data_IF_872893371839
#
_entry.id   IF_872893371839
#
_cell.length_a   1.000
_cell.length_b   1.000
_cell.length_c   1.000
_cell.angle_alpha   90.00
_cell.angle_beta   90.00
_cell.angle_gamma   90.00
#
_symmetry.space_group_name_H-M   'P 1'
#
loop_
_entity.id
_entity.type
_entity.pdbx_description
1 polymer ?
#
# COMPACT_ATOMS: atom_id res chain seq x y z
N UNK A 1 -2.93 24.45 -6.56
CA UNK A 1 -1.47 25.06 -6.45
C UNK A 1 -0.15 23.74 -6.04
N UNK A 2 0.17 23.06 -5.03
CA UNK A 2 1.07 22.05 -4.16
C UNK A 2 0.86 20.79 -5.41
N UNK A 3 -0.60 20.61 -5.61
CA UNK A 3 -0.98 19.04 -6.10
C UNK A 3 -0.90 19.00 -7.59
N UNK A 4 -0.71 19.96 -8.13
CA UNK A 4 -0.47 20.06 -9.15
C UNK A 4 1.19 20.21 -10.12
N UNK A 5 1.75 21.09 -9.03
CA UNK A 5 3.13 21.35 -8.98
C UNK A 5 3.69 19.49 -9.18
N UNK A 6 3.30 18.98 -8.15
CA UNK A 6 4.07 17.48 -8.15
C UNK A 6 3.29 16.97 -9.44
N UNK A 7 2.05 17.03 -9.66
CA UNK A 7 1.91 16.26 -10.75
C UNK A 7 2.48 16.06 -12.13
N UNK A 8 3.00 17.53 -11.83
CA UNK A 8 3.66 17.98 -13.09
C UNK A 8 5.00 17.66 -13.12
N UNK A 9 6.11 17.32 -12.08
CA UNK A 9 6.82 16.67 -12.00
C UNK A 9 7.12 15.09 -11.95
N UNK A 10 5.80 14.80 -11.69
CA UNK A 10 5.78 13.34 -11.63
C UNK A 10 5.46 12.64 -13.08
N UNK A 11 4.75 13.09 -14.07
CA UNK A 11 4.88 13.27 -15.47
C UNK A 11 6.26 13.66 -16.21
N UNK A 12 7.01 14.71 -15.91
CA UNK A 12 8.55 14.93 -16.31
C UNK A 12 9.55 13.70 -16.15
N UNK A 13 9.03 12.63 -14.46
CA UNK A 13 9.96 11.60 -14.58
C UNK A 13 9.75 10.24 -15.62
N UNK A 14 8.53 10.57 -16.15
CA UNK A 14 8.08 9.27 -16.93
C UNK A 14 9.61 9.31 -17.82
N UNK A 15 10.07 7.57 -17.86
CA UNK A 15 10.81 7.29 -18.90
C UNK A 15 9.93 6.33 -19.62
N UNK A 16 10.61 6.60 -21.40
CA UNK A 16 10.35 5.39 -22.21
C UNK A 16 10.69 4.21 -21.44
N UNK A 17 9.86 3.33 -21.60
CA UNK A 17 9.88 1.69 -21.58
C UNK A 17 10.50 1.07 -22.87
N UNK A 18 11.21 0.18 -22.12
CA UNK A 18 12.31 -0.69 -22.91
C UNK A 18 11.66 -2.17 -23.60
N UNK A 19 10.51 -1.80 -23.76
CA UNK A 19 9.91 -2.89 -24.39
C UNK A 19 9.61 -4.32 -24.34
N UNK A 20 10.50 -4.36 -23.09
CA UNK A 20 10.89 -5.56 -22.27
C UNK A 20 9.41 -6.38 -21.93
N UNK A 21 9.05 -7.71 -22.27
CA UNK A 21 7.56 -8.24 -21.95
C UNK A 21 7.49 -8.37 -20.41
N UNK A 22 5.86 -8.68 -20.23
CA UNK A 22 5.50 -8.62 -18.64
C UNK A 22 6.04 -9.93 -18.01
N UNK A 23 6.95 -10.30 -17.12
CA UNK A 23 6.80 -11.19 -16.28
C UNK A 23 5.99 -12.08 -15.59
N UNK A 24 5.45 -13.07 -15.66
CA UNK A 24 4.73 -13.88 -15.67
C UNK A 24 5.08 -13.62 -13.64
N UNK A 25 3.49 -13.25 -13.16
CA UNK A 25 3.45 -13.22 -11.46
C UNK A 25 3.61 -14.57 -10.77
N UNK A 26 4.93 -14.61 -10.05
CA UNK A 26 4.93 -15.87 -9.55
C UNK A 26 4.75 -15.62 -7.79
N UNK A 27 4.21 -17.14 -7.33
CA UNK A 27 3.39 -17.14 -6.08
C UNK A 27 4.39 -16.50 -5.23
N UNK A 28 5.14 -16.78 -4.77
CA UNK A 28 6.18 -15.68 -3.77
C UNK A 28 6.49 -14.22 -3.74
N UNK A 29 6.14 -13.55 -5.30
CA UNK A 29 6.00 -11.81 -4.99
C UNK A 29 4.75 -11.39 -4.85
N UNK A 30 3.98 -12.44 -3.93
CA UNK A 30 2.72 -11.64 -3.58
C UNK A 30 2.39 -10.17 -2.66
N UNK A 31 3.96 -10.55 -1.62
CA UNK A 31 4.34 -9.58 -0.95
C UNK A 31 5.05 -8.42 -1.07
N UNK A 32 5.58 -8.44 -2.67
CA UNK A 32 7.24 -8.31 -3.07
C UNK A 32 6.37 -7.25 -4.56
N UNK A 33 5.46 -7.44 -4.94
CA UNK A 33 5.13 -7.19 -6.16
C UNK A 33 3.43 -6.89 -6.39
N UNK A 34 3.27 -5.60 -6.77
CA UNK A 34 1.62 -5.35 -6.82
C UNK A 34 1.61 -5.15 -8.52
N UNK A 35 0.26 -5.73 -9.03
CA UNK A 35 0.31 -5.68 -10.40
C UNK A 35 -1.03 -5.73 -10.80
N UNK A 36 -1.91 -4.34 -11.18
CA UNK A 36 -3.27 -4.16 -11.88
C UNK A 36 -2.98 -4.04 -12.78
N UNK A 37 -4.56 -4.03 -13.17
CA UNK A 37 -4.88 -4.27 -15.02
C UNK A 37 -5.99 -2.96 -14.89
N UNK A 38 -5.72 -2.22 -16.19
CA UNK A 38 -6.46 -1.57 -16.84
C UNK A 38 -7.07 -1.41 -18.48
N UNK A 39 -8.47 -2.06 -18.22
CA UNK A 39 -8.56 -2.10 -19.84
C UNK A 39 -9.30 -0.70 -20.71
N UNK A 40 -8.90 -0.08 -21.73
CA UNK A 40 -9.08 1.02 -22.22
C UNK A 40 -9.75 0.73 -23.30
N UNK A 41 -10.95 1.06 -23.68
CA UNK A 41 -11.33 1.18 -24.72
C UNK A 41 -11.47 2.05 -25.78
N UNK A 42 -10.77 2.28 -26.67
CA UNK A 42 -10.21 3.28 -27.26
C UNK A 42 -11.67 4.04 -28.29
N UNK A 43 -11.53 4.98 -28.90
CA UNK A 43 -12.64 5.53 -29.51
C UNK A 43 -13.02 4.85 -30.87
N UNK A 44 -11.61 3.88 -31.65
CA UNK A 44 -11.87 3.31 -32.96
C UNK A 44 -12.29 2.33 -32.15
N UNK A 45 -12.82 1.56 -31.09
CA UNK A 45 -13.57 0.20 -30.46
C UNK A 45 -12.54 -0.73 -30.19
N UNK A 46 -11.28 -0.19 -30.60
CA UNK A 46 -9.81 -1.12 -29.86
C UNK A 46 -9.49 -1.13 -28.64
N UNK A 47 -9.57 -2.67 -27.53
CA UNK A 47 -9.31 -2.33 -26.34
C UNK A 47 -7.89 -2.66 -26.21
N UNK A 48 -7.11 -1.81 -25.38
CA UNK A 48 -6.12 -1.85 -24.86
C UNK A 48 -5.79 -2.64 -23.58
N UNK A 49 -4.96 -2.68 -22.74
CA UNK A 49 -4.53 -3.30 -22.06
C UNK A 49 -2.95 -2.93 -20.87
N UNK A 50 -3.64 -1.76 -20.42
CA UNK A 50 -2.20 -1.29 -19.48
C UNK A 50 -2.24 -2.16 -17.96
N UNK A 51 -1.16 -2.56 -18.06
CA UNK A 51 -0.33 -3.25 -16.43
C UNK A 51 -0.16 -2.37 -15.91
N UNK A 52 0.48 -2.05 -14.56
CA UNK A 52 1.31 -1.38 -13.81
C UNK A 52 1.28 -1.97 -12.68
N UNK A 53 3.32 -2.62 -13.01
CA UNK A 53 3.75 -3.80 -12.62
C UNK A 53 4.35 -2.71 -11.24
N UNK A 54 4.18 -2.73 -9.87
CA UNK A 54 5.06 -1.91 -8.56
C UNK A 54 6.07 -3.13 -7.69
N UNK A 55 7.22 -2.93 -8.02
CA UNK A 55 8.19 -3.84 -7.22
C UNK A 55 8.76 -3.17 -6.38
N UNK A 56 8.30 -3.76 -5.21
CA UNK A 56 8.46 -3.35 -3.74
C UNK A 56 10.06 -3.77 -3.08
N UNK A 57 10.83 -4.89 -4.11
CA UNK A 57 11.41 -5.98 -3.60
C UNK A 57 13.02 -5.05 -4.05
N UNK A 58 13.38 -4.22 -4.48
CA UNK A 58 14.25 -3.41 -5.30
C UNK A 58 14.29 -2.01 -4.55
N UNK A 59 14.24 -2.13 -2.99
CA UNK A 59 14.46 -0.80 -2.07
C UNK A 59 15.53 -0.46 -1.94
N UNK A 60 17.02 -1.02 -2.63
CA UNK A 60 18.31 -0.90 -2.55
C UNK A 60 18.62 0.48 -3.27
N UNK A 61 17.86 1.30 -4.03
CA UNK A 61 17.63 2.66 -4.61
C UNK A 61 17.15 3.77 -3.69
N UNK A 62 16.67 2.94 -2.58
CA UNK A 62 15.47 4.13 -1.64
C UNK A 62 14.50 4.39 -2.06
N UNK A 63 14.26 4.13 -2.99
CA UNK A 63 12.76 4.64 -3.66
C UNK A 63 12.17 3.15 -4.55
N UNK A 64 10.51 3.75 -4.83
CA UNK A 64 10.41 2.41 -5.67
C UNK A 64 9.55 3.09 -6.89
N UNK A 65 10.33 1.70 -7.79
CA UNK A 65 9.55 2.26 -9.17
C UNK A 65 8.49 1.42 -9.82
N UNK A 66 7.58 2.28 -10.31
CA UNK A 66 5.99 2.01 -11.19
C UNK A 66 6.95 1.86 -13.02
N UNK A 67 5.85 0.32 -13.11
CA UNK A 67 6.32 0.26 -14.64
C UNK A 67 4.86 0.26 -15.12
N UNK A 68 4.73 0.87 -16.28
CA UNK A 68 3.58 0.89 -16.96
C UNK A 68 3.93 -0.18 -18.63
N UNK A 69 3.01 -1.24 -18.84
CA UNK A 69 2.93 -2.09 -19.77
C UNK A 69 1.73 -1.63 -20.77
N UNK A 70 2.06 -1.82 -22.23
CA UNK A 70 1.19 -2.03 -22.94
C UNK A 70 0.79 -2.95 -23.79
N UNK A 71 -0.21 -3.80 -23.69
CA UNK A 71 -0.48 -5.22 -24.37
C UNK A 71 0.57 -6.05 -23.67
N UNK A 72 1.35 -6.02 -22.30
CA UNK A 72 2.21 -7.13 -21.74
C UNK A 72 3.60 -6.46 -22.61
N UNK A 73 3.85 -5.42 -23.12
CA UNK A 73 5.24 -4.51 -23.23
C UNK A 73 5.80 -3.51 -22.67
N UNK A 74 7.05 -3.26 -22.42
CA UNK A 74 6.70 -2.06 -21.06
C UNK A 74 6.92 -1.04 -21.90
N UNK A 75 6.30 0.05 -21.70
CA UNK A 75 5.79 0.81 -22.49
C UNK A 75 6.43 2.28 -21.63
N UNK A 76 6.49 2.70 -20.32
CA UNK A 76 6.78 3.49 -19.45
C UNK A 76 7.23 3.36 -17.99
N UNK A 77 8.33 3.73 -17.62
CA UNK A 77 8.45 3.74 -15.97
C UNK A 77 8.96 5.08 -15.65
N UNK A 78 8.56 5.41 -13.98
CA UNK A 78 8.50 5.93 -13.33
C UNK A 78 8.77 5.79 -11.37
N UNK A 79 9.88 7.06 -10.98
CA UNK A 79 9.40 6.83 -9.21
C UNK A 79 8.15 6.69 -9.05
N UNK A 80 8.25 6.21 -7.76
CA UNK A 80 6.69 6.44 -7.40
C UNK A 80 6.94 7.90 -5.97
N UNK A 81 5.64 8.83 -6.16
CA UNK A 81 4.66 8.52 -6.80
C UNK A 81 4.98 8.66 -7.94
N UNK A 82 3.95 8.24 -8.85
CA UNK A 82 4.19 8.11 -10.63
C UNK A 82 2.63 8.41 -11.31
N UNK A 83 3.34 9.37 -12.04
CA UNK A 83 2.06 9.51 -12.82
C UNK A 83 2.46 9.37 -14.17
N UNK A 84 1.42 8.70 -14.86
CA UNK A 84 1.81 7.62 -16.18
C UNK A 84 0.63 8.47 -17.58
N UNK A 85 1.04 9.26 -18.26
CA UNK A 85 -0.05 9.87 -19.59
C UNK A 85 -1.22 8.53 -20.34
N UNK A 86 -1.96 8.37 -20.16
CA UNK A 86 -2.61 7.34 -21.11
C UNK A 86 -3.93 7.57 -22.08
N UNK A 87 -4.44 7.46 -22.88
CA UNK A 87 -5.24 7.73 -23.70
C UNK A 87 -6.45 8.16 -23.02
N UNK A 88 -7.18 9.06 -23.00
CA UNK A 88 -8.32 9.93 -22.25
C UNK A 88 -8.02 10.10 -20.44
N UNK A 89 -6.83 9.97 -20.00
CA UNK A 89 -6.11 10.67 -18.96
C UNK A 89 -5.17 10.01 -18.58
N UNK A 90 -4.90 10.01 -17.03
CA UNK A 90 -3.65 9.62 -16.86
C UNK A 90 -3.73 8.32 -15.48
N UNK A 91 -2.79 7.32 -15.64
CA UNK A 91 -2.89 6.63 -14.21
C UNK A 91 -1.49 7.24 -13.12
N UNK A 92 -2.73 7.11 -11.89
CA UNK A 92 -1.68 7.77 -11.00
C UNK A 92 -1.65 6.47 -9.97
N UNK A 93 -0.10 6.18 -9.76
CA UNK A 93 0.54 5.36 -8.73
C UNK A 93 0.65 5.91 -7.62
N UNK A 94 0.50 5.41 -6.26
CA UNK A 94 1.31 5.87 -5.06
C UNK A 94 1.53 4.45 -4.38
N UNK A 95 2.77 4.59 -3.72
CA UNK A 95 3.01 3.25 -2.94
C UNK A 95 3.49 4.09 -1.30
N UNK A 96 3.34 3.24 -0.33
CA UNK A 96 3.44 3.17 0.90
C UNK A 96 4.62 2.25 1.37
N UNK A 97 5.29 2.21 2.63
CA UNK A 97 6.40 1.08 3.02
C UNK A 97 5.52 -0.03 2.86
N UNK A 98 4.27 -0.44 2.80
CA UNK A 98 3.77 -1.45 3.17
C UNK A 98 3.13 -2.39 1.94
N UNK A 99 3.15 -1.71 0.50
CA UNK A 99 2.28 -1.80 -0.33
C UNK A 99 1.85 -0.55 -1.34
N UNK A 100 0.90 -1.10 -2.32
CA UNK A 100 0.88 0.13 -2.90
C UNK A 100 -0.48 0.51 -2.10
N UNK A 101 -0.62 2.17 -2.11
CA UNK A 101 -1.79 2.91 -1.48
C UNK A 101 -2.40 3.24 -2.63
N UNK A 102 -2.36 3.87 -3.73
CA UNK A 102 -3.10 4.22 -4.56
C UNK A 102 -2.73 3.53 -5.76
N UNK A 103 -3.98 3.18 -7.26
CA UNK A 103 -3.33 3.38 -8.29
C UNK A 103 -5.07 3.07 -8.54
N UNK A 104 -5.00 4.83 -9.45
CA UNK A 104 -6.31 4.86 -10.44
C UNK A 104 -5.85 5.68 -11.50
N UNK A 105 -7.00 5.31 -12.66
CA UNK A 105 -7.18 6.09 -13.71
C UNK A 105 -7.76 7.07 -13.97
N UNK A 106 -7.46 8.50 -13.84
CA UNK A 106 -8.51 10.02 -13.74
C UNK A 106 -8.34 10.17 -15.48
N UNK A 107 -9.37 10.37 -15.70
CA UNK A 107 -9.64 10.88 -16.74
C UNK A 107 -9.83 12.21 -17.38
N UNK A 108 -9.56 12.95 -18.50
CA UNK A 108 -9.32 14.21 -18.36
C UNK A 108 -10.49 15.26 -17.72
N UNK A 109 -11.71 14.33 -17.43
CA UNK A 109 -12.99 14.80 -17.17
C UNK A 109 -13.03 14.77 -16.07
N UNK A 110 -12.10 14.30 -15.08
CA UNK A 110 -11.89 14.00 -13.64
C UNK A 110 -12.37 13.18 -12.83
N UNK A 111 -12.89 12.24 -14.03
CA UNK A 111 -13.43 10.91 -13.37
C UNK A 111 -12.50 9.80 -12.93
N UNK A 112 -13.20 9.37 -11.88
CA UNK A 112 -11.54 8.66 -10.82
C UNK A 112 -12.00 7.09 -11.12
N UNK A 113 -11.11 5.95 -12.10
CA UNK A 113 -11.81 4.76 -12.07
C UNK A 113 -10.42 4.01 -11.04
N UNK A 114 -11.03 2.74 -10.41
CA UNK A 114 -10.09 1.91 -9.83
C UNK A 114 -9.58 0.68 -10.68
N UNK A 115 -8.40 0.38 -10.58
CA UNK A 115 -7.55 -0.85 -11.63
C UNK A 115 -7.69 -1.74 -10.95
N UNK A 116 -8.17 -2.99 -11.58
CA UNK A 116 -8.17 -3.98 -11.55
C UNK A 116 -7.32 -4.98 -10.55
N UNK A 117 -6.89 -5.53 -9.61
CA UNK A 117 -5.67 -6.35 -9.26
C UNK A 117 -5.61 -7.85 -10.22
N UNK A 118 -4.19 -8.13 -9.92
CA UNK A 118 -3.99 -9.29 -10.76
C UNK A 118 -4.86 -10.22 -10.03
N UNK A 119 -5.43 -11.25 -10.33
CA UNK A 119 -5.23 -12.52 -9.62
C UNK A 119 -4.67 -13.18 -9.14
N UNK A 120 -3.54 -13.52 -9.42
CA UNK A 120 -2.55 -13.94 -8.63
C UNK A 120 -1.96 -13.55 -7.76
N UNK A 121 -2.01 -12.10 -7.84
CA UNK A 121 -1.59 -11.08 -6.48
C UNK A 121 -1.93 -11.33 -5.46
N UNK A 122 -1.58 -10.50 -3.98
CA UNK A 122 -1.70 -10.36 -3.01
C UNK A 122 -3.43 -9.91 -2.93
N UNK A 123 -3.19 -8.63 -3.38
CA UNK A 123 -4.32 -7.70 -3.37
C UNK A 123 -5.58 -8.57 -4.51
N UNK A 124 -5.45 -9.17 -5.80
CA UNK A 124 -6.27 -10.17 -6.55
C UNK A 124 -7.06 -11.19 -5.42
N UNK A 125 -6.31 -11.89 -5.02
CA UNK A 125 -6.17 -12.95 -4.18
C UNK A 125 -7.34 -12.55 -3.13
N UNK A 126 -6.75 -11.53 -2.30
CA UNK A 126 -7.61 -10.94 -1.51
C UNK A 126 -9.50 -10.35 -1.54
N UNK A 127 -9.40 -9.36 -2.84
CA UNK A 127 -9.96 -9.22 -3.18
C UNK A 127 -11.67 -10.08 -3.49
N UNK A 128 -10.53 -11.39 -4.54
CA UNK A 128 -11.50 -12.80 -4.71
C UNK A 128 -12.16 -13.22 -3.60
N UNK A 129 -11.44 -13.42 -2.31
CA UNK A 129 -11.87 -13.84 -0.74
C UNK A 129 -12.91 -12.90 -0.18
N UNK A 130 -13.08 -11.31 -0.28
CA UNK A 130 -13.94 -10.42 0.05
C UNK A 130 -14.98 -10.69 -1.20
N UNK A 131 -15.27 -11.42 -2.09
CA UNK A 131 -16.39 -11.35 -2.84
C UNK A 131 -16.70 -12.98 -2.87
N UNK A 132 -15.60 -13.70 -2.52
CA UNK A 132 -16.49 -15.36 -2.35
C UNK A 132 -17.00 -15.55 -0.77
N UNK A 133 -16.32 -15.01 0.15
CA UNK A 133 -16.57 -15.27 1.49
C UNK A 133 -16.81 -13.76 2.10
N UNK A 134 -17.87 -12.93 2.22
CA UNK A 134 -17.91 -11.69 2.51
C UNK A 134 -18.19 -11.60 4.69
N UNK A 135 -18.57 -12.68 4.96
CA UNK A 135 -18.52 -12.98 6.05
C UNK A 135 -17.31 -13.61 6.83
N UNK A 136 -16.35 -14.06 6.25
CA UNK A 136 -15.13 -14.66 7.09
C UNK A 136 -14.03 -13.33 6.97
N UNK A 137 -14.41 -12.32 5.39
CA UNK A 137 -13.96 -10.93 5.16
C UNK A 137 -13.78 -10.12 6.13
N UNK A 138 -14.74 -9.57 6.91
CA UNK A 138 -15.51 -8.76 7.60
C UNK A 138 -14.67 -9.34 9.12
N UNK A 139 -14.95 -10.52 9.45
CA UNK A 139 -14.16 -11.49 10.14
C UNK A 139 -12.55 -11.36 10.37
N UNK A 140 -12.31 -11.64 9.41
CA UNK A 140 -10.39 -11.21 9.45
C UNK A 140 -10.44 -9.54 9.42
N UNK A 141 -10.81 -8.17 9.17
CA UNK A 141 -11.22 -7.33 9.36
C UNK A 141 -11.17 -6.70 10.85
N UNK A 142 -12.04 -7.21 11.59
CA UNK A 142 -12.69 -7.37 13.06
C UNK A 142 -11.08 -7.34 13.67
N UNK A 143 -10.75 -9.16 13.04
CA UNK A 143 -9.74 -9.17 14.63
C UNK A 143 -8.75 -8.78 13.64
N UNK A 144 -8.53 -8.26 12.80
CA UNK A 144 -6.94 -7.57 12.75
C UNK A 144 -7.20 -6.24 13.16
N UNK A 145 -8.15 -5.27 13.41
CA UNK A 145 -8.28 -4.18 13.86
C UNK A 145 -8.03 -4.55 15.82
N UNK A 146 -8.53 -5.79 16.20
CA UNK A 146 -8.55 -5.65 17.57
C UNK A 146 -7.14 -5.76 18.15
N UNK A 147 -6.53 -6.63 17.14
CA UNK A 147 -5.19 -6.97 17.41
C UNK A 147 -4.13 -5.84 17.52
N UNK A 148 -4.50 -5.04 16.41
CA UNK A 148 -4.28 -3.35 15.84
C UNK A 148 -4.47 -2.65 17.38
N UNK A 149 -5.51 -2.62 17.57
CA UNK A 149 -5.85 -1.58 19.60
C UNK A 149 -4.58 -2.20 20.19
N UNK A 150 -4.81 -3.40 20.83
CA UNK A 150 -4.40 -4.24 21.60
C UNK A 150 -3.00 -4.20 21.58
N UNK A 151 -2.55 -4.62 20.12
CA UNK A 151 -0.90 -3.59 20.06
C UNK A 151 -0.26 -2.07 20.51
N UNK A 152 -1.61 -0.86 20.19
CA UNK A 152 -1.07 0.34 20.75
C UNK A 152 -1.39 0.07 21.74
N UNK A 153 -1.82 -0.20 22.31
CA UNK A 153 -2.30 -0.22 24.01
C UNK A 153 -1.29 -1.08 24.91
N UNK A 154 -0.73 -2.06 24.46
CA UNK A 154 0.30 -2.68 25.23
C UNK A 154 1.92 -1.36 24.71
N UNK A 155 2.25 -1.21 23.73
CA UNK A 155 2.74 0.22 23.41
C UNK A 155 3.03 1.47 23.84
N UNK A 156 1.53 1.61 24.34
CA UNK A 156 1.62 2.78 25.12
C UNK A 156 1.84 2.76 26.60
N UNK A 157 1.68 1.36 27.42
CA UNK A 157 1.76 0.74 28.29
C UNK A 157 3.52 0.74 28.65
N UNK A 158 3.95 0.38 27.38
CA UNK A 158 5.57 0.02 28.11
C UNK A 158 6.07 1.16 27.42
N UNK A 159 5.63 2.21 26.92
CA UNK A 159 6.56 3.73 26.88
C UNK A 159 6.29 4.54 28.12
N UNK A 160 4.72 4.56 28.58
CA UNK A 160 4.82 5.09 29.96
C UNK A 160 5.54 4.61 30.58
N UNK A 161 5.81 2.95 31.34
CA UNK A 161 6.83 2.82 31.97
C UNK A 161 8.51 2.66 31.63
N UNK A 162 9.05 2.95 30.61
CA UNK A 162 9.76 3.63 29.56
C UNK A 162 10.10 4.97 30.34
N UNK A 163 9.13 5.82 30.34
CA UNK A 163 9.24 7.20 30.61
C UNK A 163 9.31 7.75 32.07
N UNK A 164 8.11 6.78 32.82
CA UNK A 164 8.85 6.84 34.13
C UNK A 164 9.85 5.89 35.05
N UNK A 165 10.40 4.99 34.45
CA UNK A 165 11.63 4.57 34.59
C UNK A 165 13.11 5.35 34.66
N UNK A 166 12.89 5.99 33.81
CA UNK A 166 14.10 6.91 33.25
C UNK A 166 14.40 7.55 34.32
N UNK A 167 16.01 8.04 34.68
CA UNK A 167 15.79 8.70 35.83
C UNK A 167 15.97 10.11 35.46
N UNK A 168 15.13 10.92 34.22
CA UNK A 168 15.35 11.94 34.06
C UNK A 168 13.70 12.78 33.45
N UNK A 169 13.12 11.69 33.92
CA UNK A 169 11.66 11.44 34.06
C UNK A 169 11.27 11.88 35.08
N UNK A 170 9.39 12.25 34.73
CA UNK A 170 8.14 12.39 35.54
C UNK A 170 8.13 12.06 36.84
N UNK A 171 9.11 11.27 37.28
CA UNK A 171 8.64 10.43 38.47
C UNK A 171 8.51 11.13 40.15
N UNK A 172 9.22 12.47 39.65
CA UNK A 172 8.71 13.52 40.41
C UNK A 172 8.03 14.01 40.97
N UNK A 173 6.90 13.47 39.93
CA UNK A 173 5.45 13.93 39.76
C UNK A 173 4.17 13.23 39.93
N UNK A 174 4.45 11.90 39.57
CA UNK A 174 3.45 11.07 39.22
C UNK A 174 3.63 9.49 39.97
N UNK A 175 4.72 9.61 41.14
CA UNK A 175 5.13 8.17 41.20
C UNK A 175 5.70 7.31 40.73
N UNK A 176 6.28 5.94 40.79
CA UNK A 176 6.71 5.02 39.86
C UNK A 176 5.87 3.95 39.58
N UNK A 177 5.35 4.45 38.59
CA UNK A 177 4.06 3.32 38.01
C UNK A 177 4.72 1.87 37.69
N UNK A 178 4.98 0.72 38.31
CA UNK A 178 5.37 -0.77 37.91
C UNK A 178 4.03 -1.25 37.65
N UNK A 179 4.51 -1.46 35.61
CA UNK A 179 3.47 -2.30 35.25
C UNK A 179 3.42 -3.67 35.37
N UNK A 180 1.97 -4.41 36.00
CA UNK A 180 1.62 -5.40 36.76
C UNK A 180 2.04 -6.74 35.53
N UNK A 181 2.33 -5.96 34.56
CA UNK A 181 2.65 -7.33 33.32
C UNK A 181 4.26 -7.20 32.46
N UNK A 182 4.63 -8.12 33.44
CA UNK A 182 6.27 -8.33 32.58
C UNK A 182 5.67 -9.35 30.95
N UNK A 183 6.15 -8.27 30.31
CA UNK A 183 6.29 -9.04 28.89
C UNK A 183 7.29 -9.55 28.49
N UNK A 184 6.90 -11.23 28.41
CA UNK A 184 8.71 -11.95 27.84
C UNK A 184 8.84 -11.52 26.54
N UNK A 185 10.51 -11.30 26.34
CA UNK A 185 10.91 -10.90 25.22
C UNK A 185 10.41 -11.13 24.12
N UNK A 186 9.73 -12.86 23.84
CA UNK A 186 8.84 -13.11 23.31
C UNK A 186 7.58 -12.24 22.43
N UNK A 187 7.21 -11.88 24.02
CA UNK A 187 5.60 -10.87 23.71
C UNK A 187 5.46 -10.18 23.09
N UNK A 188 7.00 -9.04 22.74
CA UNK A 188 7.22 -8.18 21.98
C UNK A 188 7.92 -8.45 20.74
N UNK A 189 8.13 -9.81 20.32
CA UNK A 189 8.43 -10.26 18.93
C UNK A 189 6.62 -10.88 18.49
N UNK A 190 5.82 -11.25 19.11
CA UNK A 190 4.58 -11.86 18.89
C UNK A 190 3.55 -10.23 18.41
N UNK A 191 3.70 -9.33 19.20
CA UNK A 191 3.22 -7.78 18.97
C UNK A 191 3.84 -7.09 17.56
N UNK A 192 4.99 -7.29 17.13
CA UNK A 192 5.54 -6.67 16.19
C UNK A 192 5.13 -7.57 14.74
N UNK A 193 4.79 -8.61 14.96
CA UNK A 193 4.86 -9.67 13.64
C UNK A 193 3.19 -9.52 13.63
N UNK A 194 2.30 -9.47 14.78
CA UNK A 194 0.59 -9.17 14.67
C UNK A 194 0.16 -7.92 13.93
N UNK A 195 1.11 -7.37 14.47
CA UNK A 195 1.00 -5.28 14.40
C UNK A 195 1.48 -5.84 12.38
N UNK A 196 2.55 -5.97 12.16
CA UNK A 196 2.64 -6.36 10.98
C UNK A 196 1.79 -7.00 9.93
N UNK A 197 1.51 -8.16 10.00
CA UNK A 197 0.17 -8.63 9.62
C UNK A 197 -0.95 -8.15 9.66
N UNK A 198 -1.50 -7.12 10.89
CA UNK A 198 -2.37 -6.31 10.71
C UNK A 198 -2.37 -5.04 9.52
N UNK A 199 -0.90 -4.83 9.42
CA UNK A 199 -0.89 -3.55 8.60
C UNK A 199 -0.97 -3.84 7.37
N UNK A 200 -0.33 -5.16 6.56
CA UNK A 200 -0.23 -5.66 5.65
C UNK A 200 -1.72 -6.41 5.05
N UNK A 201 -2.58 -6.62 5.71
CA UNK A 201 -4.00 -6.88 6.23
C UNK A 201 -4.66 -5.94 5.06
N UNK A 202 -4.55 -3.81 6.13
CA UNK A 202 -5.13 -3.11 5.52
C UNK A 202 -4.60 -3.01 4.00
N UNK A 203 -3.27 -3.05 3.58
CA UNK A 203 -2.74 -2.38 2.68
C UNK A 203 -3.49 -3.11 1.34
N UNK A 204 -3.61 -4.68 1.91
CA UNK A 204 -4.17 -5.54 0.51
C UNK A 204 -5.98 -5.18 0.40
N UNK A 205 -6.01 -4.15 1.38
CA UNK A 205 -7.81 -4.28 1.13
C UNK A 205 -7.85 -3.21 -0.37
N UNK A 206 -7.21 -2.38 -0.26
CA UNK A 206 -7.06 -1.34 -1.12
C UNK A 206 -8.19 -0.17 -0.90
N UNK A 207 -9.31 -0.68 -0.15
CA UNK A 207 -10.70 0.50 0.12
C UNK A 207 -10.65 1.87 0.89
N UNK A 208 -10.01 2.38 0.00
CA UNK A 208 -9.58 3.56 0.44
C UNK A 208 -11.17 4.30 1.05
N UNK A 209 -10.85 4.36 2.36
CA UNK A 209 -12.07 5.41 3.52
C UNK A 209 -11.03 6.90 3.72
N UNK A 210 -11.71 7.39 2.90
CA UNK A 210 -11.25 8.93 3.13
C UNK A 210 -10.84 9.51 4.26
N UNK A 211 -11.60 9.05 5.17
CA UNK A 211 -11.31 9.45 6.64
C UNK A 211 -10.13 9.33 7.58
N UNK A 212 -9.60 8.01 7.05
CA UNK A 212 -8.19 7.25 7.63
C UNK A 212 -6.68 7.47 7.35
N UNK A 213 -6.89 8.24 6.04
CA UNK A 213 -5.69 8.55 5.36
C UNK A 213 -5.38 9.73 4.63
N UNK A 214 -6.30 10.73 5.11
CA UNK A 214 -5.88 12.41 5.16
C UNK A 214 -4.78 12.76 5.81
N UNK A 215 -4.09 12.06 6.54
CA UNK A 215 -2.88 12.50 7.35
C UNK A 215 -1.72 11.58 7.06
N UNK A 216 -1.58 12.28 5.51
CA UNK A 216 0.61 12.47 5.30
C UNK A 216 0.63 12.35 4.05
N UNK A 217 1.14 14.02 4.00
CA UNK A 217 1.05 14.84 2.79
C UNK A 217 3.06 13.99 2.14
#
# INVERSE_FOLDING_TARGET
MLKEWRHRRAVQRVKPGDGRALKRFRWWQMLTRALFHLRLTHDDGRQTLYAVDVRHQNQSEGYVKAHLYLDGRHHAESRVPAVFPVPGGTVEVRASGFGLKRCHYVTAEGAEFTLVPDPASAEGRRARLDRAHPVLSRGIGFLSRIVLVIGLVLLILQLAEQVTRAPEGLAQYVGTFTSPIDLPAWGNTVIGLVTAAASTERALRLRYHWLLDGGTG
#
